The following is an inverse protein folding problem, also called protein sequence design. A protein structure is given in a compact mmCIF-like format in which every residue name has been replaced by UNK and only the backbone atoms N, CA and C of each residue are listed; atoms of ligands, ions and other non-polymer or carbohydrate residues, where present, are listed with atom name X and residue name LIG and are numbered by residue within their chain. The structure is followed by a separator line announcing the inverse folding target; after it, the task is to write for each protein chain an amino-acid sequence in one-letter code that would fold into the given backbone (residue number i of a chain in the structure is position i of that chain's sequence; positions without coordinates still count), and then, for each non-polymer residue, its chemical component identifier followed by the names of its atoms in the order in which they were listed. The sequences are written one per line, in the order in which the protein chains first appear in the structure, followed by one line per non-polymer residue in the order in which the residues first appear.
data_IF_574644339546
#
_entry.id   IF_574644339546
#
_cell.length_a   1.000
_cell.length_b   1.000
_cell.length_c   1.000
_cell.angle_alpha   90.00
_cell.angle_beta   90.00
_cell.angle_gamma   90.00
#
_symmetry.space_group_name_H-M   'P 1'
#
loop_
_entity.id
_entity.type
_entity.pdbx_description
1 polymer ?
#
# COMPACT_ATOMS: atom_id res chain seq x y z
N UNK A 1 -4.00 -15.92 20.16
CA UNK A 1 -3.02 -15.53 19.79
C UNK A 1 -3.11 -15.64 18.51
N UNK A 2 -3.18 -14.19 17.87
CA UNK A 2 -3.45 -14.08 16.12
C UNK A 2 -2.49 -14.68 15.58
N UNK A 3 -2.52 -15.13 14.24
CA UNK A 3 -1.62 -15.52 13.59
C UNK A 3 -0.90 -14.51 12.84
N UNK A 4 -0.03 -14.21 12.82
CA UNK A 4 0.91 -12.85 12.13
C UNK A 4 1.73 -12.84 11.17
N UNK A 5 2.06 -12.57 9.99
CA UNK A 5 2.71 -13.12 8.79
C UNK A 5 3.29 -12.23 8.52
N UNK A 6 4.51 -11.93 8.53
CA UNK A 6 5.07 -10.82 7.88
C UNK A 6 5.91 -10.90 6.67
N UNK A 7 5.98 -10.26 5.26
CA UNK A 7 6.77 -10.32 4.57
C UNK A 7 7.06 -9.23 3.70
N UNK A 8 8.26 -9.51 2.71
CA UNK A 8 8.94 -8.23 2.08
C UNK A 8 8.84 -8.59 1.04
N UNK A 9 8.52 -7.85 -0.24
CA UNK A 9 8.40 -7.70 -1.54
C UNK A 9 9.37 -7.11 -2.53
N UNK A 10 10.50 -7.67 -3.37
CA UNK A 10 11.25 -6.46 -4.01
C UNK A 10 9.88 -6.17 -5.01
N UNK A 11 10.15 -4.53 -5.46
CA UNK A 11 9.50 -4.03 -6.34
C UNK A 11 8.72 -4.71 -7.85
N UNK A 12 10.09 -5.49 -8.10
CA UNK A 12 9.91 -6.11 -9.55
C UNK A 12 8.55 -7.66 -9.87
N UNK A 13 8.94 -7.94 -8.20
CA UNK A 13 7.89 -8.85 -7.85
C UNK A 13 6.69 -8.68 -7.30
N UNK A 14 6.36 -7.37 -7.42
CA UNK A 14 4.84 -7.06 -7.14
C UNK A 14 3.66 -6.65 -8.20
N UNK A 15 2.82 -7.48 -8.01
CA UNK A 15 1.83 -7.94 -9.28
C UNK A 15 0.90 -6.50 -8.98
N UNK A 16 0.16 -6.69 -9.74
CA UNK A 16 -1.06 -5.66 -9.99
C UNK A 16 -2.14 -6.54 -9.48
N UNK A 17 -2.28 -7.55 -8.57
CA UNK A 17 -3.32 -8.18 -7.48
C UNK A 17 -2.99 -7.48 -6.00
N UNK A 18 -2.15 -7.43 -6.67
CA UNK A 18 -1.46 -7.01 -4.83
C UNK A 18 -1.32 -5.68 -4.60
N UNK A 19 -0.73 -4.84 -5.67
CA UNK A 19 -1.31 -3.31 -5.97
C UNK A 19 -2.98 -2.75 -5.50
N UNK A 20 -3.99 -3.91 -6.22
CA UNK A 20 -5.13 -3.61 -6.34
C UNK A 20 -5.95 -4.01 -4.75
N UNK A 21 -4.65 -5.16 -3.83
CA UNK A 21 -5.53 -5.39 -2.76
C UNK A 21 -4.82 -4.22 -2.02
N UNK A 22 -3.65 -3.96 -2.10
CA UNK A 22 -2.66 -2.34 -1.09
C UNK A 22 -3.62 -0.94 -1.37
N UNK A 23 -4.75 -0.90 -2.62
CA UNK A 23 -5.27 0.20 -3.28
C UNK A 23 -6.49 0.04 -1.90
N UNK A 24 -6.87 -1.25 -2.04
CA UNK A 24 -8.28 -1.33 -1.27
C UNK A 24 -8.38 -1.13 0.53
N UNK A 25 -6.86 -1.45 1.00
CA UNK A 25 -6.81 -1.52 2.13
C UNK A 25 -6.73 -0.27 2.44
N UNK A 26 -6.04 0.61 1.88
CA UNK A 26 -5.61 2.30 2.08
C UNK A 26 -6.91 2.82 2.01
N UNK A 27 -7.46 2.97 0.66
CA UNK A 27 -8.80 3.98 0.29
C UNK A 27 -9.93 3.45 1.47
N UNK A 28 -9.87 2.33 1.83
CA UNK A 28 -10.84 2.10 3.07
C UNK A 28 -10.32 2.43 4.51
N UNK A 29 -9.18 2.29 4.75
CA UNK A 29 -9.25 2.41 6.03
C UNK A 29 -8.05 3.53 6.70
N UNK A 30 -7.48 4.09 5.13
CA UNK A 30 -6.10 4.95 5.85
C UNK A 30 -6.86 6.55 5.64
N UNK A 31 -7.21 6.91 6.47
CA UNK A 31 -7.75 8.47 6.98
C UNK A 31 -8.76 8.68 6.02
N UNK A 32 -8.97 9.86 6.71
CA UNK A 32 -10.28 10.81 5.69
C UNK A 32 -9.68 12.41 5.26
N UNK A 33 -10.51 13.41 4.77
CA UNK A 33 -9.90 14.26 4.60
C UNK A 33 -10.51 15.04 5.48
N UNK A 34 -9.85 15.93 6.00
CA UNK A 34 -10.20 17.44 7.32
C UNK A 34 -11.18 18.37 6.63
N UNK A 35 -11.73 18.79 7.67
CA UNK A 35 -12.83 19.89 7.30
C UNK A 35 -12.77 20.99 6.18
N UNK A 36 -11.20 21.35 6.29
CA UNK A 36 -10.60 22.35 5.64
C UNK A 36 -10.06 21.86 4.10
N UNK A 37 -9.81 20.82 3.75
CA UNK A 37 -10.05 20.19 2.51
C UNK A 37 -10.80 20.49 1.27
N UNK A 38 -10.43 19.96 0.11
CA UNK A 38 -11.66 20.21 -1.25
C UNK A 38 -12.79 19.14 -0.85
N UNK A 39 -12.81 17.80 -0.36
CA UNK A 39 -13.39 16.49 -0.08
C UNK A 39 -13.62 16.50 1.66
N UNK A 40 -14.24 16.96 2.24
CA UNK A 40 -14.03 16.89 3.97
C UNK A 40 -14.75 15.99 3.72
N UNK A 41 -14.50 14.86 5.14
CA UNK A 41 -15.04 13.52 5.74
C UNK A 41 -14.70 12.61 4.30
N UNK A 42 -14.55 12.71 3.13
CA UNK A 42 -14.31 11.71 2.39
C UNK A 42 -12.99 10.53 2.31
N UNK A 43 -12.81 9.48 2.86
CA UNK A 43 -11.81 8.42 2.48
C UNK A 43 -10.75 8.99 1.16
N UNK A 44 -9.54 9.21 1.87
CA UNK A 44 -8.38 9.58 1.12
C UNK A 44 -8.28 8.65 0.18
N UNK A 45 -8.38 8.22 -1.67
CA UNK A 45 -8.27 7.53 -2.50
C UNK A 45 -7.15 7.13 -2.85
N UNK A 46 -6.36 5.88 -2.91
CA UNK A 46 -5.49 5.73 -4.01
C UNK A 46 -5.21 4.49 -4.69
N UNK A 47 -5.17 4.79 -6.08
CA UNK A 47 -5.26 3.72 -6.75
C UNK A 47 -4.25 3.05 -7.10
N UNK A 48 -4.11 1.35 -7.51
CA UNK A 48 -3.13 0.93 -7.86
C UNK A 48 -2.47 1.21 -9.28
N UNK A 49 -2.98 1.84 -9.94
CA UNK A 49 -2.17 2.71 -11.14
C UNK A 49 -1.16 3.54 -10.47
N UNK A 50 -1.80 4.08 -9.59
CA UNK A 50 -0.67 5.45 -8.80
C UNK A 50 0.46 4.90 -7.71
N UNK A 51 -0.02 3.86 -7.23
CA UNK A 51 1.19 3.27 -6.43
C UNK A 51 2.12 2.73 -7.16
N UNK A 52 1.82 1.81 -8.56
CA UNK A 52 2.87 1.28 -9.51
C UNK A 52 4.01 2.56 -9.76
N UNK A 53 3.07 3.27 -10.28
CA UNK A 53 3.79 4.87 -10.48
C UNK A 53 4.83 5.71 -9.80
N UNK A 54 4.09 5.56 -8.30
CA UNK A 54 4.81 6.66 -7.42
C UNK A 54 5.14 6.17 -6.22
N UNK A 55 5.11 4.70 -6.34
CA UNK A 55 5.95 4.14 -4.91
C UNK A 55 6.62 2.67 -5.75
N UNK A 56 6.20 2.37 -6.33
CA UNK A 56 7.41 1.27 -7.63
C UNK A 56 8.02 1.73 -8.98
N UNK A 57 8.81 3.08 -8.52
CA UNK A 57 9.49 3.76 -9.97
C UNK A 57 10.34 2.74 -10.44
N UNK A 58 10.86 3.25 -11.94
CA UNK A 58 11.72 2.25 -12.23
C UNK A 58 12.85 2.87 -11.74
N UNK A 59 13.74 1.81 -11.79
CA UNK A 59 13.89 0.88 -11.97
C UNK A 59 13.31 -0.02 -10.45
N UNK A 60 12.16 -0.80 -10.52
CA UNK A 60 11.09 -1.02 -9.57
C UNK A 60 11.96 -2.17 -8.40
N UNK A 61 12.81 -2.66 -9.14
CA UNK A 61 13.79 -3.45 -7.86
C UNK A 61 14.52 -2.70 -6.78
N UNK A 62 14.64 -1.32 -6.77
CA UNK A 62 15.00 -0.60 -5.71
C UNK A 62 14.18 0.15 -4.84
N UNK A 63 12.84 -0.67 -5.56
CA UNK A 63 11.54 -0.32 -4.26
C UNK A 63 10.85 -1.58 -3.42
N UNK A 64 10.60 -1.75 -2.46
CA UNK A 64 10.48 -2.97 -1.52
C UNK A 64 8.59 -2.53 -1.29
N UNK A 65 7.89 -3.29 -1.19
CA UNK A 65 6.59 -3.52 -0.58
C UNK A 65 6.55 -4.73 1.06
N UNK A 66 6.29 -4.00 2.37
CA UNK A 66 6.15 -4.91 3.11
C UNK A 66 4.61 -5.14 3.37
N UNK A 67 4.38 -6.21 3.74
CA UNK A 67 2.89 -6.69 4.39
C UNK A 67 2.99 -7.20 5.66
N UNK A 68 1.95 -7.01 6.21
CA UNK A 68 1.48 -7.54 7.76
C UNK A 68 0.14 -8.72 7.25
N UNK A 69 -0.21 -9.81 7.57
CA UNK A 69 -1.44 -10.39 7.38
C UNK A 69 -1.99 -11.23 8.65
N UNK A 70 -2.90 -10.92 9.04
CA UNK A 70 -3.49 -11.43 10.32
C UNK A 70 -4.58 -12.22 10.08
N UNK A 71 -4.55 -13.92 10.99
CA UNK A 71 -5.12 -15.10 10.38
C UNK A 71 -5.60 -15.12 8.72
N UNK A 72 -5.03 -14.40 8.05
CA UNK A 72 -5.10 -14.70 6.65
C UNK A 72 -5.59 -13.89 6.17
N UNK A 73 -5.92 -12.37 6.54
CA UNK A 73 -6.33 -10.89 6.03
C UNK A 73 -5.32 -10.11 6.62
N UNK A 74 -5.02 -9.22 4.82
CA UNK A 74 -3.86 -8.29 4.95
C UNK A 74 -4.58 -6.92 5.80
N UNK A 75 -3.54 -7.28 6.63
CA UNK A 75 -3.85 -6.16 7.80
C UNK A 75 -3.49 -4.82 7.91
N UNK A 76 -2.39 -4.84 7.37
CA UNK A 76 -1.06 -3.17 7.19
C UNK A 76 -0.54 -3.52 6.07
N UNK A 77 0.69 -2.43 5.51
CA UNK A 77 1.24 -2.32 4.30
C UNK A 77 2.49 -1.12 4.69
N UNK A 78 3.16 -1.56 4.09
CA UNK A 78 4.31 -0.23 3.50
C UNK A 78 4.80 -0.41 2.41
N UNK A 79 4.95 0.65 1.54
CA UNK A 79 5.96 0.75 0.33
C UNK A 79 7.24 1.49 0.55
N UNK A 80 8.15 1.26 0.40
CA UNK A 80 9.45 1.80 0.72
C UNK A 80 10.78 1.66 -0.18
N UNK A 81 12.13 2.56 -0.15
CA UNK A 81 13.06 2.78 -0.98
C UNK A 81 14.00 3.32 -0.04
N UNK A 82 15.37 2.65 -0.40
CA UNK A 82 16.64 3.27 0.09
C UNK A 82 16.96 4.83 -0.35
N UNK A 83 16.97 5.48 0.32
CA UNK A 83 17.30 6.79 -0.30
C UNK A 83 18.46 7.22 -0.72
N UNK A 84 18.88 7.60 -1.93
CA UNK A 84 20.74 7.44 -2.35
C UNK A 84 20.64 9.05 -2.31
#
# INVERSE_FOLDING_TARGET
MENQLYEIFSGDIVTDATLSSAARLFSENYGTWEEHSRNPGKTVKLGARRLREKYLPHPAAESYYATVTVDGDLAGNAFYRRWR
#
